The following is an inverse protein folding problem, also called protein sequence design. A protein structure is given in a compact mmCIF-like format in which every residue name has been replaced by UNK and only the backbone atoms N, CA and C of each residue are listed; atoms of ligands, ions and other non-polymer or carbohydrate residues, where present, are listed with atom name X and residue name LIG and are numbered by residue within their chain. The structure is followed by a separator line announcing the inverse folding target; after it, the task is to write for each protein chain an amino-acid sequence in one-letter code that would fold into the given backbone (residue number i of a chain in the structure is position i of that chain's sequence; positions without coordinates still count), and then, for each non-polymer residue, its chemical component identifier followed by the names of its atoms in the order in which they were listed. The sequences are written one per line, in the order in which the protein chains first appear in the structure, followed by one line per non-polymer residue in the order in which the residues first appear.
data_IF_349956318328
#
_entry.id   IF_349956318328
#
_cell.length_a   1.000
_cell.length_b   1.000
_cell.length_c   1.000
_cell.angle_alpha   90.00
_cell.angle_beta   90.00
_cell.angle_gamma   90.00
#
_symmetry.space_group_name_H-M   'P 1'
#
loop_
_entity.id
_entity.type
_entity.pdbx_description
1 polymer ?
#
# COMPACT_ATOMS: atom_id res chain seq x y z
N UNK A 1 30.45 -11.14 -23.87
CA UNK A 1 29.64 -11.34 -24.31
C UNK A 1 28.63 -10.67 -23.52
N UNK A 2 28.01 -9.20 -23.87
CA UNK A 2 26.71 -8.60 -22.86
C UNK A 2 25.35 -9.20 -23.19
N UNK A 3 24.59 -10.22 -22.54
CA UNK A 3 23.44 -10.28 -22.42
C UNK A 3 22.84 -8.78 -22.21
N UNK A 4 22.54 -8.19 -23.36
CA UNK A 4 21.33 -7.30 -23.17
C UNK A 4 20.09 -7.88 -22.72
N UNK A 5 19.96 -7.90 -21.85
CA UNK A 5 18.16 -7.82 -21.78
C UNK A 5 17.04 -7.06 -22.04
N UNK A 6 16.97 -7.26 -23.30
CA UNK A 6 16.00 -5.96 -23.99
C UNK A 6 14.96 -5.67 -23.30
N UNK A 7 14.26 -6.16 -21.87
CA UNK A 7 13.39 -5.91 -20.91
C UNK A 7 14.00 -5.99 -19.69
N UNK A 8 13.58 -4.33 -19.39
CA UNK A 8 13.61 -4.58 -17.60
C UNK A 8 13.08 -5.51 -17.43
N UNK A 9 13.19 -6.22 -16.46
CA UNK A 9 12.16 -7.37 -15.38
C UNK A 9 11.17 -6.83 -14.51
N UNK A 10 10.23 -7.17 -14.84
CA UNK A 10 9.13 -6.83 -14.12
C UNK A 10 9.54 -7.45 -12.20
N UNK A 11 9.01 -6.45 -11.37
CA UNK A 11 10.15 -7.30 -9.88
C UNK A 11 8.63 -7.03 -9.31
N UNK A 12 9.12 -7.38 -8.13
CA UNK A 12 7.64 -8.18 -6.67
C UNK A 12 8.54 -6.66 -5.72
N UNK A 13 7.64 -6.24 -5.22
CA UNK A 13 7.99 -5.63 -4.12
C UNK A 13 7.74 -6.10 -2.45
N UNK A 14 7.04 -7.49 -2.45
CA UNK A 14 6.87 -8.42 -1.43
C UNK A 14 5.99 -7.31 -0.49
N UNK A 15 5.29 -8.67 0.42
CA UNK A 15 4.17 -8.41 0.83
C UNK A 15 4.36 -7.45 1.97
N UNK A 16 3.24 -6.32 2.53
CA UNK A 16 3.88 -5.50 3.17
C UNK A 16 2.60 -5.21 4.70
N UNK A 17 2.80 -5.50 5.24
CA UNK A 17 1.87 -4.73 6.32
C UNK A 17 1.61 -2.98 6.00
N UNK A 18 0.19 -2.77 5.98
CA UNK A 18 -0.56 -1.45 6.25
C UNK A 18 -1.47 -0.89 7.45
N UNK A 19 -2.17 -1.94 7.63
CA UNK A 19 -2.41 -2.05 8.84
C UNK A 19 -2.63 -3.55 9.77
N UNK A 20 -2.08 -3.77 10.62
CA UNK A 20 -1.72 -4.58 12.00
C UNK A 20 -3.01 -4.70 12.16
N UNK A 21 -3.05 -6.29 13.24
CA UNK A 21 -4.49 -6.67 14.08
C UNK A 21 -5.04 -5.62 15.20
N UNK A 22 -3.91 -4.96 15.82
CA UNK A 22 -3.94 -4.38 16.87
C UNK A 22 -3.89 -2.81 16.38
N UNK A 23 -4.13 -2.31 15.02
CA UNK A 23 -4.06 -0.57 14.73
C UNK A 23 -5.54 -0.55 14.16
N UNK A 24 -6.15 0.55 15.58
CA UNK A 24 -7.11 1.14 14.75
C UNK A 24 -7.05 2.06 13.69
N UNK A 25 -7.67 1.82 12.56
CA UNK A 25 -7.92 2.95 11.75
C UNK A 25 -9.30 3.39 11.42
N UNK A 26 -9.94 4.11 11.64
CA UNK A 26 -11.41 4.75 11.49
C UNK A 26 -11.76 5.48 10.00
N UNK A 27 -13.20 5.86 9.61
CA UNK A 27 -13.45 6.27 8.52
C UNK A 27 -12.04 7.66 8.83
N UNK A 28 -11.52 8.07 7.20
CA UNK A 28 -10.62 9.02 7.33
C UNK A 28 -9.21 9.06 7.62
N UNK A 29 -9.20 8.10 8.76
CA UNK A 29 -8.00 7.52 9.37
C UNK A 29 -6.81 7.55 8.27
N UNK A 30 -5.69 7.74 8.51
CA UNK A 30 -4.33 7.30 7.85
C UNK A 30 -3.59 5.90 8.40
N UNK A 31 -3.22 5.22 8.16
CA UNK A 31 -2.29 4.15 8.68
C UNK A 31 -1.04 4.87 8.96
N UNK A 32 -0.15 3.82 9.99
CA UNK A 32 1.53 4.47 9.78
C UNK A 32 2.04 4.03 8.47
N UNK A 33 2.81 5.01 8.67
CA UNK A 33 3.85 4.83 6.76
C UNK A 33 4.55 3.26 6.75
N UNK A 34 5.22 2.67 5.46
CA UNK A 34 5.53 1.68 6.00
C UNK A 34 6.82 2.01 4.51
N UNK A 35 8.19 1.94 4.52
CA UNK A 35 8.85 1.96 3.44
C UNK A 35 9.50 0.31 2.65
N UNK A 36 9.44 0.36 1.93
CA UNK A 36 10.15 -0.88 0.56
C UNK A 36 10.92 -0.29 -0.07
N UNK A 37 11.97 -0.77 -0.34
CA UNK A 37 13.11 -0.73 -1.12
C UNK A 37 12.88 -1.24 -2.24
N UNK A 38 12.88 -0.37 -3.35
CA UNK A 38 12.54 0.11 -4.52
C UNK A 38 14.10 -0.19 -5.23
N UNK A 39 15.09 0.04 -4.56
CA UNK A 39 16.07 -0.31 -5.14
C UNK A 39 17.35 -1.27 -4.68
N UNK A 40 17.26 -2.49 -4.81
CA UNK A 40 18.19 -3.44 -3.93
C UNK A 40 19.74 -3.51 -4.57
N UNK A 41 20.03 -2.32 -4.97
CA UNK A 41 21.42 -2.12 -5.40
C UNK A 41 21.98 -0.76 -5.06
N UNK A 42 23.26 -0.39 -4.94
CA UNK A 42 23.93 0.71 -4.18
C UNK A 42 23.15 2.63 -4.75
N UNK A 43 22.80 2.19 -5.80
CA UNK A 43 22.17 3.56 -6.44
C UNK A 43 20.58 3.71 -6.57
N UNK A 44 19.91 4.81 -6.65
CA UNK A 44 18.67 4.46 -6.70
C UNK A 44 18.07 4.41 -7.90
N UNK A 45 16.94 4.46 -8.28
CA UNK A 45 16.21 4.31 -9.38
C UNK A 45 14.80 4.71 -9.70
N UNK A 46 14.74 5.31 -11.07
CA UNK A 46 13.32 5.71 -11.31
C UNK A 46 12.54 4.64 -11.95
N UNK A 47 11.33 4.70 -12.09
CA UNK A 47 10.79 3.27 -12.46
C UNK A 47 9.04 3.25 -12.67
N UNK A 48 8.30 2.68 -12.52
CA UNK A 48 6.69 2.58 -12.58
C UNK A 48 6.38 1.54 -11.83
N UNK A 49 5.44 1.42 -10.95
CA UNK A 49 4.84 0.63 -10.52
C UNK A 49 3.11 0.10 -11.46
N UNK A 50 3.09 -1.02 -10.94
CA UNK A 50 2.09 -1.69 -12.82
C UNK A 50 0.88 -2.00 -11.61
N UNK A 51 1.16 -2.44 -10.76
CA UNK A 51 -0.19 -3.06 -10.57
C UNK A 51 -0.05 -3.04 -8.78
N UNK A 52 -1.12 -3.21 -8.45
CA UNK A 52 -1.07 -3.80 -6.19
C UNK A 52 -2.06 -4.58 -6.26
N UNK A 53 -1.52 -5.53 -5.44
CA UNK A 53 -2.62 -6.26 -4.92
C UNK A 53 -2.62 -6.10 -2.98
N UNK A 54 -3.97 -6.13 -2.98
CA UNK A 54 -3.99 -5.75 -1.43
C UNK A 54 -5.00 -6.73 -0.77
N UNK A 55 -4.18 -7.87 0.31
CA UNK A 55 -4.84 -8.69 1.03
C UNK A 55 -5.32 -7.69 2.24
N UNK A 56 -7.12 -8.64 2.78
CA UNK A 56 -7.37 -8.73 4.00
C UNK A 56 -7.98 -9.77 4.38
N UNK A 57 -7.23 -10.13 6.02
CA UNK A 57 -7.12 -11.10 6.45
C UNK A 57 -7.83 -11.10 7.56
N UNK A 58 -8.79 -12.32 8.78
CA UNK A 58 -8.75 -11.78 10.03
C UNK A 58 -8.54 -12.91 10.61
N UNK A 59 -8.38 -12.81 11.84
CA UNK A 59 -7.42 -13.69 13.09
C UNK A 59 -8.26 -13.66 13.95
N UNK A 60 -9.24 -13.43 13.98
CA UNK A 60 -10.26 -13.14 15.27
C UNK A 60 -11.63 -13.99 14.87
N UNK A 61 -12.42 -13.77 14.91
CA UNK A 61 -13.88 -13.82 15.12
C UNK A 61 -14.65 -13.34 14.06
N UNK A 62 -14.41 -12.34 13.50
CA UNK A 62 -15.66 -11.32 12.73
C UNK A 62 -15.58 -11.60 11.33
N UNK A 63 -16.11 -10.78 10.22
CA UNK A 63 -15.89 -11.41 8.67
C UNK A 63 -14.51 -10.21 8.14
N UNK A 64 -14.10 -10.88 6.90
CA UNK A 64 -12.95 -10.56 6.64
C UNK A 64 -13.47 -8.91 5.61
N UNK A 65 -12.89 -7.89 5.60
CA UNK A 65 -13.78 -7.03 5.89
C UNK A 65 -13.04 -6.47 4.17
N UNK A 66 -14.01 -6.12 2.85
CA UNK A 66 -13.75 -5.37 2.02
C UNK A 66 -13.28 -3.69 1.92
N UNK A 67 -12.50 -3.23 2.88
CA UNK A 67 -12.03 -2.04 2.73
C UNK A 67 -11.74 -1.03 2.10
N UNK A 68 -12.75 -0.30 1.44
CA UNK A 68 -12.41 0.65 0.39
C UNK A 68 -11.72 2.22 0.86
N UNK A 69 -10.36 2.57 0.11
CA UNK A 69 -9.91 3.34 0.45
C UNK A 69 -8.79 3.39 -0.57
N UNK A 70 -7.85 4.48 0.52
CA UNK A 70 -6.84 4.91 -0.80
C UNK A 70 -5.34 4.19 -0.38
N UNK A 71 -4.32 4.19 -1.49
CA UNK A 71 -2.91 3.54 -0.85
C UNK A 71 -2.21 5.34 -1.25
N UNK A 72 -1.72 6.09 -0.72
CA UNK A 72 -0.93 7.11 -0.71
C UNK A 72 0.96 6.55 -0.96
N UNK A 73 0.97 6.86 -2.20
CA UNK A 73 2.69 6.73 -2.94
C UNK A 73 3.44 7.78 -2.42
N UNK A 74 4.88 7.94 -1.51
CA UNK A 74 5.52 8.91 -1.23
C UNK A 74 6.89 8.71 -1.40
N UNK A 75 7.15 9.92 -1.69
CA UNK A 75 9.02 9.91 -2.09
C UNK A 75 9.76 10.10 -0.97
N UNK A 76 9.35 10.79 0.37
CA UNK A 76 9.84 10.85 1.85
C UNK A 76 8.74 10.13 2.46
N UNK A 77 9.77 9.99 3.53
CA UNK A 77 8.63 9.61 5.01
C UNK A 77 8.05 10.38 5.48
N UNK A 78 6.50 10.10 5.63
CA UNK A 78 5.67 10.84 6.14
C UNK A 78 5.65 10.61 8.07
N UNK A 79 5.46 11.35 8.81
CA UNK A 79 5.68 11.79 10.02
C UNK A 79 3.91 11.13 10.37
N UNK A 80 3.38 10.15 10.05
CA UNK A 80 2.10 10.12 10.22
C UNK A 80 1.81 8.32 10.67
N UNK A 81 1.26 8.41 11.88
CA UNK A 81 0.53 7.37 12.93
C UNK A 81 -0.58 6.61 12.72
N UNK A 82 -0.84 5.46 12.62
CA UNK A 82 -2.08 4.62 12.87
C UNK A 82 -3.15 5.63 13.43
N UNK A 83 -4.33 5.73 13.01
CA UNK A 83 -5.56 6.88 13.81
C UNK A 83 -4.93 8.63 13.19
N UNK A 84 -3.66 8.82 12.57
CA UNK A 84 -4.30 10.49 12.27
C UNK A 84 -5.11 10.77 11.69
N UNK A 85 -5.31 11.56 11.40
CA UNK A 85 -6.71 11.95 10.54
C UNK A 85 -6.12 12.99 9.37
N UNK A 86 -4.77 13.53 9.11
CA UNK A 86 -4.09 14.27 8.50
C UNK A 86 -3.17 14.03 8.16
N UNK A 87 -2.50 14.22 7.08
CA UNK A 87 -0.79 14.39 6.48
C UNK A 87 -0.67 15.94 6.96
N UNK A 88 0.54 16.54 7.41
CA UNK A 88 0.81 17.59 7.69
C UNK A 88 1.16 17.83 6.14
N UNK A 89 0.96 19.46 6.20
CA UNK A 89 1.03 20.17 5.04
C UNK A 89 2.04 20.07 4.10
N UNK A 90 2.99 20.06 4.72
CA UNK A 90 4.90 19.55 4.76
C UNK A 90 4.73 18.20 3.79
N UNK A 91 4.03 17.12 3.85
CA UNK A 91 4.03 16.05 3.45
C UNK A 91 2.68 15.79 2.26
N UNK A 92 2.14 16.67 2.07
CA UNK A 92 1.16 16.55 0.76
C UNK A 92 2.11 16.84 -0.50
N UNK A 93 3.32 17.67 -0.59
CA UNK A 93 4.22 17.78 -1.46
C UNK A 93 5.31 16.38 -2.06
N UNK A 94 5.22 15.18 -1.13
CA UNK A 94 5.76 14.65 -1.28
C UNK A 94 5.30 13.13 -2.04
N UNK A 95 3.55 13.25 -1.90
CA UNK A 95 3.01 12.63 -2.89
C UNK A 95 3.21 12.40 -4.12
N UNK A 96 3.57 11.08 -4.39
CA UNK A 96 3.92 11.07 -5.79
C UNK A 96 2.98 10.12 -7.00
N UNK A 97 1.94 9.74 -6.29
CA UNK A 97 0.93 8.82 -6.59
C UNK A 97 -0.16 8.50 -5.57
N UNK A 98 -1.57 8.44 -6.20
CA UNK A 98 -2.21 7.88 -5.36
C UNK A 98 -3.02 6.21 -5.87
N UNK A 99 -3.14 5.33 -5.05
CA UNK A 99 -4.18 4.37 -6.00
C UNK A 99 -5.46 4.04 -5.06
N UNK A 100 -6.71 4.59 -5.70
CA UNK A 100 -7.61 4.28 -5.32
C UNK A 100 -8.42 2.14 -5.07
N UNK A 101 -8.75 2.38 -3.98
CA UNK A 101 -9.70 0.93 -4.03
C UNK A 101 -10.99 1.02 -3.20
N UNK A 102 -11.73 0.61 -4.58
CA UNK A 102 -13.48 0.52 -4.13
C UNK A 102 -13.30 -0.80 -3.26
N UNK A 103 -14.61 -1.06 -2.70
CA UNK A 103 -15.10 -2.47 -2.15
C UNK A 103 -15.72 -3.25 -3.24
N UNK A 104 -16.00 -2.71 -4.31
CA UNK A 104 -16.15 -3.83 -5.88
C UNK A 104 -14.87 -4.48 -5.65
N UNK A 105 -13.47 -4.01 -6.03
CA UNK A 105 -12.61 -4.55 -6.51
C UNK A 105 -11.88 -6.04 -5.71
N UNK A 106 -12.92 -6.24 -4.40
CA UNK A 106 -12.49 -7.29 -3.83
C UNK A 106 -13.38 -8.72 -3.81
N UNK A 107 -12.67 -9.70 -3.89
CA UNK A 107 -12.87 -10.93 -4.24
C UNK A 107 -12.59 -11.40 -2.65
N UNK A 108 -13.94 -11.77 -1.72
CA UNK A 108 -13.85 -12.67 -0.49
C UNK A 108 -14.22 -14.03 -0.19
N UNK A 109 -13.82 -14.65 0.42
CA UNK A 109 -14.61 -16.27 1.42
C UNK A 109 -14.06 -15.74 2.88
N UNK A 110 -14.07 -16.58 3.43
CA UNK A 110 -14.15 -16.96 5.06
C UNK A 110 -12.43 -17.06 5.57
N UNK A 111 -11.50 -17.22 4.68
CA UNK A 111 -10.38 -17.46 5.20
C UNK A 111 -9.40 -16.14 4.23
N UNK A 112 -10.00 -15.43 3.96
CA UNK A 112 -9.62 -13.88 3.53
C UNK A 112 -10.12 -13.20 2.53
N UNK A 113 -9.33 -11.98 1.29
CA UNK A 113 -10.00 -11.23 0.51
C UNK A 113 -8.79 -10.97 -0.14
N UNK A 114 -9.20 -10.62 -1.58
CA UNK A 114 -7.89 -10.25 -2.67
C UNK A 114 -9.21 -8.38 -3.46
N UNK A 115 -8.07 -7.74 -3.52
CA UNK A 115 -8.05 -6.36 -4.40
C UNK A 115 -7.34 -6.31 -5.50
N UNK A 116 -7.46 -6.74 -6.32
CA UNK A 116 -5.84 -6.19 -7.30
C UNK A 116 -6.63 -4.91 -8.43
N UNK A 117 -5.48 -4.05 -8.35
CA UNK A 117 -5.58 -3.17 -8.91
C UNK A 117 -4.09 -3.03 -9.73
N UNK A 118 -4.76 -3.26 -11.43
CA UNK A 118 -3.71 -3.02 -12.77
C UNK A 118 -3.72 -1.95 -13.64
N UNK A 119 -4.57 -1.10 -13.22
CA UNK A 119 -5.04 0.12 -13.92
C UNK A 119 -4.52 1.55 -13.59
N UNK A 120 -4.26 1.63 -12.10
CA UNK A 120 -3.40 2.79 -11.77
C UNK A 120 -1.99 2.63 -11.72
N UNK A 121 -1.61 2.76 -13.01
CA UNK A 121 0.32 3.00 -12.53
C UNK A 121 1.17 4.11 -11.91
N UNK A 122 1.55 4.06 -10.80
CA UNK A 122 2.45 5.25 -10.33
C UNK A 122 3.72 5.10 -10.35
N UNK A 123 4.37 6.65 -10.99
CA UNK A 123 5.81 6.84 -11.59
C UNK A 123 6.74 7.21 -10.30
N UNK A 124 7.79 7.06 -10.38
CA UNK A 124 8.55 7.89 -9.20
C UNK A 124 10.45 7.54 -10.32
N UNK A 125 10.68 8.59 -9.48
CA UNK A 125 11.59 9.29 -10.13
C UNK A 125 13.22 8.50 -9.31
N UNK A 126 14.64 9.32 -9.27
CA UNK A 126 15.55 8.45 -8.77
C UNK A 126 15.33 8.23 -6.91
N UNK A 127 14.84 7.50 -6.85
CA UNK A 127 14.79 6.92 -5.35
C UNK A 127 15.26 5.80 -4.99
N UNK A 128 15.89 5.19 -3.70
CA UNK A 128 16.09 3.82 -3.26
C UNK A 128 14.91 3.60 -2.14
N UNK A 129 14.15 4.22 -1.65
CA UNK A 129 12.33 4.09 -0.89
C UNK A 129 11.81 4.84 -1.40
N UNK A 130 9.98 3.88 -1.84
CA UNK A 130 9.23 4.62 -1.46
C UNK A 130 8.43 4.05 -0.01
N UNK A 131 7.13 5.24 0.24
CA UNK A 131 6.62 5.77 1.50
C UNK A 131 5.42 4.86 1.20
N UNK A 132 4.78 4.03 1.74
CA UNK A 132 3.31 3.96 1.58
C UNK A 132 2.46 4.14 2.49
N UNK A 133 1.23 4.95 2.63
CA UNK A 133 0.50 4.95 3.50
C UNK A 133 -1.01 4.53 3.43
N UNK A 134 -1.90 3.72 3.49
CA UNK A 134 -3.43 3.45 3.29
C UNK A 134 -3.96 4.70 4.57
N UNK A 135 -4.88 5.30 3.56
CA UNK A 135 -6.59 5.63 4.35
C UNK A 135 -7.36 5.04 3.78
N UNK A 136 -8.39 4.85 5.20
CA UNK A 136 -9.52 4.56 5.09
C UNK A 136 -10.46 5.25 5.17
N UNK A 137 -11.41 4.78 3.77
CA UNK A 137 -12.55 5.89 3.06
C UNK A 137 -13.72 5.23 3.54
N UNK A 138 -13.56 3.80 3.78
CA UNK A 138 -14.82 2.78 3.95
C UNK A 138 -15.40 3.71 5.52
N UNK A 139 -16.94 3.35 5.36
CA UNK A 139 -17.43 3.72 6.88
C UNK A 139 -17.56 2.66 8.15
N UNK A 140 -16.95 1.61 7.57
CA UNK A 140 -16.43 0.68 8.47
C UNK A 140 -14.90 0.97 8.67
N UNK A 141 -14.61 1.01 9.98
CA UNK A 141 -13.49 1.41 10.40
C UNK A 141 -12.90 0.05 10.58
N UNK A 142 -11.19 -0.44 10.32
CA UNK A 142 -10.65 -1.22 10.52
C UNK A 142 -10.19 -1.50 12.32
N UNK A 143 -10.25 -2.78 12.53
CA UNK A 143 -9.68 -3.12 14.07
C UNK A 143 -10.55 -2.14 14.90
N UNK A 144 -11.87 -2.33 15.29
CA UNK A 144 -12.55 -1.65 16.75
C UNK A 144 -11.86 -2.05 17.85
N UNK A 145 -12.96 -1.67 19.10
CA UNK A 145 -12.57 -2.38 20.52
C UNK A 145 -13.74 -3.45 20.61
N UNK A 146 -14.52 -3.91 19.81
CA UNK A 146 -15.16 -4.96 19.84
C UNK A 146 -14.52 -6.47 19.71
N UNK A 147 -13.25 -6.38 19.05
CA UNK A 147 -12.07 -7.80 18.79
C UNK A 147 -12.44 -8.24 17.36
N UNK A 148 -12.43 -6.87 16.60
CA UNK A 148 -12.05 -7.67 15.14
C UNK A 148 -10.43 -7.30 14.96
N UNK A 149 -10.18 -8.21 14.43
CA UNK A 149 -8.86 -7.98 14.21
C UNK A 149 -8.16 -8.46 12.67
N UNK A 150 -8.71 -7.37 12.41
CA UNK A 150 -8.16 -7.36 10.52
C UNK A 150 -6.99 -6.98 10.28
N UNK A 151 -6.11 -7.52 9.35
CA UNK A 151 -5.21 -7.44 8.92
C UNK A 151 -5.20 -6.77 7.46
N UNK A 152 -4.78 -5.71 6.86
CA UNK A 152 -4.43 -4.96 5.58
C UNK A 152 -3.04 -5.36 5.35
N UNK A 153 -2.83 -5.62 4.32
CA UNK A 153 -1.20 -6.18 3.46
C UNK A 153 -1.66 -5.53 2.37
N UNK A 154 -0.50 -5.42 1.62
CA UNK A 154 -0.56 -5.56 0.11
C UNK A 154 1.12 -5.70 -0.35
N UNK A 155 1.35 -6.24 -1.74
CA UNK A 155 1.84 -6.46 -2.87
C UNK A 155 1.80 -5.68 -4.06
N UNK A 156 3.46 -5.35 -4.38
CA UNK A 156 3.18 -4.51 -5.83
C UNK A 156 4.39 -4.97 -6.64
N UNK A 157 3.66 -5.03 -8.08
CA UNK A 157 4.81 -4.84 -8.90
C UNK A 157 5.13 -4.23 -9.95
N UNK A 158 6.79 -3.65 -10.10
CA UNK A 158 6.89 -2.66 -10.72
C UNK A 158 8.55 -2.88 -11.52
N UNK A 159 8.57 -1.55 -12.30
CA UNK A 159 9.57 -1.79 -13.43
C UNK A 159 10.33 -0.90 -13.12
N UNK A 160 11.70 -1.21 -12.94
CA UNK A 160 13.17 -0.12 -13.17
C UNK A 160 13.24 0.62 -14.61
N UNK A 161 13.32 1.95 -14.64
CA UNK A 161 14.54 2.08 -15.38
C UNK A 161 16.05 2.68 -15.06
N UNK A 162 17.02 2.32 -15.73
CA UNK A 162 18.05 2.62 -15.48
C UNK A 162 18.85 3.85 -16.09
#
# INVERSE_FOLDING_TARGET
MITTKPFSPILEGGLTELVGINEKVDQNDYSGSVGVDVSPGPQPSSGVIRSFAFYATEDGSGAVQDSAGILYVLDADPAVASGDTTLAAAEWPTVIGKVDVAQTEWSLDAGGGVAYINDQPVWYHDLTTLYFVWKQTDATGLNDAAGDDEQLEFNFWYERYS
#
